data_IF_901859440078
#
_entry.id   IF_901859440078
#
_cell.length_a   1.000
_cell.length_b   1.000
_cell.length_c   1.000
_cell.angle_alpha   90.00
_cell.angle_beta   90.00
_cell.angle_gamma   90.00
#
_symmetry.space_group_name_H-M   'P 1'
#
loop_
_entity.id
_entity.type
_entity.pdbx_description
1 polymer ?
#
# COMPACT_ATOMS: atom_id res chain seq x y z
N UNK A 1 -2.27 -18.58 1.21
CA UNK A 1 -2.09 -17.03 1.03
C UNK A 1 -0.40 -16.93 1.63
N UNK A 2 0.01 -15.91 1.11
CA UNK A 2 1.02 -14.91 1.55
C UNK A 2 0.83 -13.79 2.27
N UNK A 3 1.22 -13.34 3.49
CA UNK A 3 1.56 -11.87 3.80
C UNK A 3 2.71 -11.09 3.14
N UNK A 4 2.76 -10.27 2.73
CA UNK A 4 3.55 -9.06 1.98
C UNK A 4 3.89 -7.92 3.03
N UNK A 5 4.91 -7.46 3.36
CA UNK A 5 5.11 -6.65 3.74
C UNK A 5 5.46 -5.54 2.81
N UNK A 6 4.93 -4.15 3.03
CA UNK A 6 5.20 -3.29 2.44
C UNK A 6 5.88 -2.45 3.09
N UNK A 7 7.20 -1.80 2.49
CA UNK A 7 8.01 -0.99 3.04
C UNK A 7 8.17 0.54 2.28
N UNK A 8 7.76 0.84 0.81
CA UNK A 8 7.65 1.87 0.41
C UNK A 8 6.50 2.17 -0.78
N UNK A 9 6.02 3.12 -1.05
CA UNK A 9 5.47 3.70 -2.35
C UNK A 9 5.60 4.61 -3.15
N UNK A 10 5.27 4.38 -4.16
CA UNK A 10 5.39 5.11 -5.43
C UNK A 10 3.99 6.39 -5.43
N UNK A 11 4.55 7.68 -5.60
CA UNK A 11 3.27 8.57 -5.59
C UNK A 11 3.46 9.13 -7.11
N UNK A 12 1.81 9.39 -7.45
CA UNK A 12 1.98 10.65 -8.80
C UNK A 12 0.85 11.81 -8.30
N UNK A 13 1.51 12.57 -8.78
CA UNK A 13 1.02 13.58 -8.25
C UNK A 13 1.87 15.07 -9.07
N UNK A 14 1.67 16.44 -9.05
CA UNK A 14 2.26 17.71 -9.72
C UNK A 14 2.12 18.34 -8.15
N UNK A 15 1.37 18.17 -7.07
CA UNK A 15 1.41 18.94 -5.93
C UNK A 15 1.39 18.42 -4.83
N UNK A 16 1.70 18.66 -4.07
CA UNK A 16 1.83 17.71 -2.83
C UNK A 16 0.93 17.34 -1.75
N UNK A 17 -0.37 18.43 -2.05
CA UNK A 17 -1.38 17.93 -1.43
C UNK A 17 -2.32 17.11 -2.11
N UNK A 18 -2.13 16.61 -3.34
CA UNK A 18 -2.94 15.91 -4.14
C UNK A 18 -2.21 14.63 -4.96
N UNK A 19 -0.97 14.35 -4.35
CA UNK A 19 0.07 13.03 -4.50
C UNK A 19 -0.95 11.67 -4.28
N UNK A 20 -0.92 10.66 -5.02
CA UNK A 20 -2.05 9.22 -4.49
C UNK A 20 -1.09 8.24 -5.29
N UNK A 21 -0.95 7.22 -4.28
CA UNK A 21 -0.46 5.62 -4.25
C UNK A 21 -0.24 5.47 -5.61
N UNK A 22 0.46 5.02 -6.65
CA UNK A 22 0.49 3.97 -7.76
C UNK A 22 1.18 3.03 -8.14
N UNK A 23 1.91 2.90 -7.09
CA UNK A 23 2.67 1.51 -7.03
C UNK A 23 2.50 1.21 -5.51
N UNK A 24 3.29 0.27 -4.71
CA UNK A 24 3.54 -0.20 -3.00
C UNK A 24 4.68 -1.04 -3.45
N UNK A 25 5.50 -1.73 -2.65
CA UNK A 25 6.96 -2.29 -2.87
C UNK A 25 7.30 -2.70 -1.42
N UNK A 26 8.51 -2.95 -1.65
CA UNK A 26 9.18 -3.89 -0.46
C UNK A 26 11.12 -4.18 -1.03
N UNK A 27 11.77 -4.64 0.03
CA UNK A 27 13.08 -4.96 -0.34
C UNK A 27 13.14 -6.53 -0.14
N UNK A 28 12.30 -7.50 -0.71
CA UNK A 28 11.73 -9.22 -0.28
C UNK A 28 12.05 -9.32 -2.09
N UNK A 29 13.35 -10.28 -1.74
CA UNK A 29 14.04 -10.81 -3.49
C UNK A 29 14.73 -10.16 -4.14
N UNK A 30 15.27 -9.12 -3.53
CA UNK A 30 16.01 -8.17 -4.57
C UNK A 30 15.21 -6.61 -5.07
N UNK A 31 14.14 -6.65 -4.51
CA UNK A 31 13.11 -5.76 -4.38
C UNK A 31 11.56 -6.17 -5.22
N UNK A 32 10.79 -5.36 -4.62
CA UNK A 32 9.17 -5.70 -5.96
C UNK A 32 8.59 -4.79 -5.49
N UNK A 33 8.31 -4.22 -6.74
CA UNK A 33 6.70 -3.00 -6.83
C UNK A 33 6.03 -3.83 -7.32
N UNK A 34 4.97 -3.67 -7.27
CA UNK A 34 3.25 -3.75 -7.89
C UNK A 34 2.56 -2.22 -8.30
N UNK A 35 1.96 -2.48 -8.97
CA UNK A 35 0.99 -0.83 -9.03
C UNK A 35 0.50 -1.18 -8.53
N UNK A 36 -0.89 -0.42 -8.16
CA UNK A 36 -2.29 -0.16 -6.85
C UNK A 36 -3.02 -1.00 -8.26
N UNK A 37 -3.32 -1.21 -8.91
CA UNK A 37 -4.74 -2.40 -9.79
C UNK A 37 -3.66 -3.71 -10.28
N UNK A 38 -2.24 -3.93 -9.71
CA UNK A 38 -2.07 -5.38 -9.90
C UNK A 38 -2.09 -5.68 -7.86
N UNK A 39 -2.26 -4.73 -7.21
CA UNK A 39 -2.40 -5.35 -5.71
C UNK A 39 -3.33 -4.79 -5.35
N UNK A 40 -4.57 -4.80 -5.89
CA UNK A 40 -6.47 -4.98 -6.05
C UNK A 40 -6.33 -5.88 -6.56
N UNK A 41 -6.25 -6.52 -7.82
CA UNK A 41 -6.30 -7.65 -8.26
C UNK A 41 -5.70 -8.93 -7.73
N UNK A 42 -4.58 -8.74 -7.19
CA UNK A 42 -3.75 -9.64 -6.00
C UNK A 42 -4.76 -10.02 -4.74
N UNK A 43 -5.18 -8.59 -3.44
CA UNK A 43 -5.85 -8.76 -2.52
C UNK A 43 -7.50 -9.48 -3.11
N UNK A 44 -8.04 -9.07 -4.46
CA UNK A 44 -9.32 -9.64 -5.01
C UNK A 44 -9.41 -11.09 -4.65
N UNK A 45 -8.40 -11.73 -6.00
CA UNK A 45 -8.20 -12.76 -6.27
C UNK A 45 -7.50 -13.96 -4.76
N UNK A 46 -7.89 -13.35 -3.85
CA UNK A 46 -7.36 -13.92 -2.85
C UNK A 46 -5.92 -14.53 -2.91
N UNK A 47 -4.82 -13.79 -3.56
CA UNK A 47 -3.40 -14.58 -3.77
C UNK A 47 -2.67 -13.93 -2.72
N UNK A 48 -2.59 -13.02 -2.54
CA UNK A 48 -1.55 -12.27 -1.44
C UNK A 48 -2.14 -11.24 -0.66
N UNK A 49 -1.86 -11.22 0.73
CA UNK A 49 -2.28 -10.26 1.55
C UNK A 49 -1.29 -9.23 1.69
N UNK A 50 -1.32 -7.44 2.04
CA UNK A 50 -0.27 -6.93 2.31
C UNK A 50 -0.43 -6.08 3.83
N UNK A 51 0.54 -5.64 4.07
CA UNK A 51 0.35 -5.29 5.21
C UNK A 51 2.04 -4.34 5.70
N UNK A 52 1.94 -3.11 6.10
CA UNK A 52 3.04 -2.81 6.94
C UNK A 52 3.12 -2.41 8.12
N UNK A 53 4.01 -1.89 8.64
CA UNK A 53 4.56 -1.54 9.83
C UNK A 53 4.21 0.08 10.53
N UNK A 54 3.40 0.19 11.24
CA UNK A 54 3.23 1.72 11.66
C UNK A 54 4.76 2.29 12.73
N UNK A 55 4.61 3.30 12.58
CA UNK A 55 5.84 4.21 13.27
C UNK A 55 6.23 3.78 14.89
N UNK A 56 5.05 2.91 15.57
CA UNK A 56 5.85 2.21 16.87
C UNK A 56 5.59 0.61 16.62
N UNK A 57 5.94 -0.12 15.47
CA UNK A 57 5.95 -1.68 14.81
C UNK A 57 4.88 -2.65 14.94
N UNK A 58 3.82 -1.66 15.13
CA UNK A 58 2.23 -2.19 14.62
C UNK A 58 1.97 -2.93 13.38
N UNK A 59 1.47 -3.81 13.18
CA UNK A 59 1.04 -4.63 11.63
C UNK A 59 0.02 -4.01 11.77
N UNK A 60 -0.59 -3.20 10.59
CA UNK A 60 -1.83 -2.84 9.40
C UNK A 60 -2.04 -3.59 8.62
N UNK A 61 -2.68 -3.74 8.40
CA UNK A 61 -3.28 -4.75 6.95
C UNK A 61 -3.57 -3.24 6.05
N UNK A 62 -3.31 -3.82 4.60
CA UNK A 62 -3.52 -3.09 3.65
C UNK A 62 -4.81 -3.55 2.77
N UNK A 63 -5.41 -2.65 2.23
CA UNK A 63 -6.79 -2.74 2.09
C UNK A 63 -7.64 -1.92 1.01
N UNK A 64 -8.57 -2.59 0.40
CA UNK A 64 -8.67 -2.03 -0.69
C UNK A 64 -10.22 -0.94 -0.12
N UNK A 65 -9.68 0.37 -0.66
CA UNK A 65 -10.53 1.32 -0.27
C UNK A 65 -11.39 1.50 -1.29
N UNK A 66 -12.89 1.74 -1.53
CA UNK A 66 -13.76 2.08 -2.14
C UNK A 66 -13.72 3.83 -2.78
N UNK A 67 -13.18 4.42 -3.57
CA UNK A 67 -12.96 5.77 -3.78
C UNK A 67 -14.18 6.28 -4.50
N UNK A 68 -14.22 7.67 -4.14
CA UNK A 68 -15.67 7.88 -5.13
C UNK A 68 -15.14 8.11 -7.00
N UNK A 69 -13.78 7.33 -7.29
CA UNK A 69 -13.46 7.88 -9.06
C UNK A 69 -13.09 6.35 -9.09
N UNK A 70 -12.12 5.56 -8.11
CA UNK A 70 -11.28 4.32 -8.35
C UNK A 70 -11.45 3.74 -7.10
N UNK A 71 -11.09 2.12 -6.70
CA UNK A 71 -10.33 1.33 -5.99
C UNK A 71 -8.88 2.26 -5.37
N UNK A 72 -8.46 2.24 -4.69
CA UNK A 72 -7.35 2.58 -3.56
C UNK A 72 -6.93 1.40 -2.82
N UNK A 73 -5.86 1.43 -2.42
CA UNK A 73 -4.76 1.18 -1.29
C UNK A 73 -4.93 1.86 -0.32
N UNK A 74 -5.43 1.45 1.05
CA UNK A 74 -5.14 1.99 2.77
C UNK A 74 -5.10 1.41 3.54
N UNK A 75 -3.86 1.34 4.78
CA UNK A 75 -3.75 0.96 5.90
C UNK A 75 -5.53 0.92 6.27
N UNK A 76 -5.51 -0.09 7.20
CA UNK A 76 -6.50 -0.52 7.99
C UNK A 76 -6.01 -1.17 9.70
N UNK A 77 -6.38 -0.48 10.45
CA UNK A 77 -6.15 -1.50 11.98
C UNK A 77 -7.04 -1.19 12.97
N UNK A 78 -7.86 -1.83 13.51
CA UNK A 78 -8.78 -1.95 14.68
C UNK A 78 -10.38 -1.81 14.30
N UNK A 79 -10.53 -1.85 12.52
CA UNK A 79 -11.32 -2.01 11.80
C UNK A 79 -11.49 -0.08 11.76
N UNK A 80 -10.13 0.42 11.60
CA UNK A 80 -10.37 2.02 11.01
C UNK A 80 -9.52 2.13 9.69
N UNK A 81 -9.95 2.32 9.11
CA UNK A 81 -9.08 3.59 7.85
C UNK A 81 -7.94 4.26 8.57
N UNK A 82 -6.64 4.26 7.68
CA UNK A 82 -5.52 4.84 8.31
C UNK A 82 -4.51 5.98 7.14
N UNK A 83 -3.96 6.52 7.16
CA UNK A 83 -2.98 7.11 6.47
C UNK A 83 -1.90 6.29 6.68
N UNK A 84 -1.14 5.43 7.58
CA UNK A 84 0.01 4.74 7.29
C UNK A 84 0.54 4.54 6.37
N UNK A 85 0.34 4.20 5.32
CA UNK A 85 0.32 4.16 3.94
C UNK A 85 1.05 5.31 3.18
N UNK A 86 0.88 6.40 3.14
CA UNK A 86 1.33 7.47 2.52
C UNK A 86 2.45 7.70 3.83
N UNK A 87 2.92 7.60 4.57
CA UNK A 87 3.82 7.52 5.68
C UNK A 87 5.14 6.86 5.30
N UNK A 88 5.20 5.74 4.37
CA UNK A 88 6.13 4.53 4.19
C UNK A 88 7.19 5.80 2.92
N UNK A 89 8.84 5.48 3.02
CA UNK A 89 9.09 6.43 2.38
C UNK A 89 9.15 5.77 1.09
N UNK A 90 9.52 6.89 -0.10
CA UNK A 90 9.48 6.83 -1.15
C UNK A 90 10.15 5.34 -1.84
N UNK A 91 9.78 4.74 -3.35
CA UNK A 91 10.59 4.09 -3.93
C UNK A 91 11.12 5.17 -4.65
N UNK A 92 12.90 4.90 -4.16
CA UNK A 92 13.90 5.24 -4.64
C UNK A 92 14.68 4.41 -5.08
N UNK A 93 15.06 4.41 -6.90
CA UNK A 93 15.18 3.48 -7.60
C UNK A 93 17.22 3.30 -6.78
#
# INVERSE_FOLDING_TARGET
MASIKVTCISLKGELVDHARVVAIGGPNGGGWRMTVAQAVSTIERGVNEFYLLDANGRRLEIAIEQGPRRKHLRARGGGKWLDDLLTLRRFEL
#
